data_IF_657439388346
#
_entry.id   IF_657439388346
#
_cell.length_a   1.000
_cell.length_b   1.000
_cell.length_c   1.000
_cell.angle_alpha   90.00
_cell.angle_beta   90.00
_cell.angle_gamma   90.00
#
_symmetry.space_group_name_H-M   'P 1'
#
loop_
_entity.id
_entity.type
_entity.pdbx_description
1 polymer ?
#
# COMPACT_ATOMS: atom_id res chain seq x y z
N UNK A 1 -21.28 -11.74 -30.13
CA UNK A 1 -20.56 -11.20 -29.28
C UNK A 1 -20.26 -11.32 -27.81
N UNK A 2 -18.69 -12.17 -27.39
CA UNK A 2 -18.06 -12.52 -26.69
C UNK A 2 -18.27 -11.73 -25.27
N UNK A 3 -19.24 -12.82 -23.79
CA UNK A 3 -19.02 -12.54 -23.13
C UNK A 3 -17.95 -13.31 -22.54
N UNK A 4 -16.63 -12.18 -22.30
CA UNK A 4 -15.80 -12.29 -21.83
C UNK A 4 -16.13 -12.67 -20.14
N UNK A 5 -15.67 -14.18 -19.95
CA UNK A 5 -16.22 -14.51 -18.52
C UNK A 5 -15.30 -13.68 -17.39
N UNK A 6 -15.74 -13.43 -16.33
CA UNK A 6 -15.29 -12.62 -15.47
C UNK A 6 -14.49 -13.56 -14.71
N UNK A 7 -12.75 -13.54 -14.85
CA UNK A 7 -11.87 -14.26 -14.24
C UNK A 7 -12.20 -13.76 -13.21
N UNK A 8 -12.76 -14.33 -11.97
CA UNK A 8 -12.97 -13.92 -10.86
C UNK A 8 -11.79 -13.75 -10.07
N UNK A 9 -11.59 -12.47 -9.36
CA UNK A 9 -10.70 -12.10 -9.02
C UNK A 9 -10.27 -12.90 -7.68
N UNK A 10 -9.49 -13.74 -7.22
CA UNK A 10 -9.26 -14.50 -6.84
C UNK A 10 -9.22 -14.32 -5.10
N UNK A 11 -10.75 -14.90 -4.36
CA UNK A 11 -11.22 -14.32 -3.15
C UNK A 11 -10.10 -14.70 -2.00
N UNK A 12 -9.15 -16.13 -2.53
CA UNK A 12 -7.94 -15.76 -1.86
C UNK A 12 -6.99 -14.94 -1.15
N UNK A 13 -6.85 -14.25 -2.57
CA UNK A 13 -5.57 -13.25 -1.96
C UNK A 13 -6.07 -12.20 -1.58
N UNK A 14 -7.43 -11.42 -1.60
CA UNK A 14 -8.15 -10.74 -0.92
C UNK A 14 -8.16 -11.03 0.89
N UNK A 15 -8.43 -12.24 1.05
CA UNK A 15 -8.57 -12.55 2.10
C UNK A 15 -6.86 -12.61 3.32
N UNK A 16 -5.82 -12.97 2.36
CA UNK A 16 -4.73 -13.30 2.50
C UNK A 16 -4.20 -11.32 3.16
N UNK A 17 -4.29 -10.40 2.11
CA UNK A 17 -4.49 -8.78 2.24
C UNK A 17 -5.10 -8.67 3.56
N UNK A 18 -6.04 -9.21 3.69
CA UNK A 18 -7.18 -8.76 5.24
C UNK A 18 -5.93 -9.29 6.34
N UNK A 19 -5.84 -10.46 6.27
CA UNK A 19 -5.16 -11.61 7.66
C UNK A 19 -3.67 -10.87 7.69
N UNK A 20 -3.02 -10.36 6.52
CA UNK A 20 -1.44 -10.28 6.51
C UNK A 20 -1.18 -9.02 6.44
N UNK A 21 -1.21 -7.85 7.98
CA UNK A 21 -0.72 -6.62 7.19
C UNK A 21 0.80 -6.19 7.09
N UNK A 22 1.23 -7.00 7.10
CA UNK A 22 2.81 -7.05 6.79
C UNK A 22 3.11 -7.25 5.15
N UNK A 23 2.12 -8.04 4.76
CA UNK A 23 2.00 -8.32 3.33
C UNK A 23 1.61 -7.42 2.58
N UNK A 24 0.17 -6.86 3.08
CA UNK A 24 -0.58 -5.64 2.45
C UNK A 24 0.26 -4.65 2.61
N UNK A 25 1.03 -4.07 3.78
CA UNK A 25 1.86 -2.91 3.10
C UNK A 25 2.88 -3.00 1.96
N UNK A 26 3.75 -4.17 2.04
CA UNK A 26 4.24 -4.76 1.37
C UNK A 26 3.92 -4.64 -0.20
N UNK A 27 2.96 -4.56 -1.12
CA UNK A 27 2.17 -4.63 -1.58
C UNK A 27 1.67 -2.90 -2.03
N UNK A 28 1.39 -2.52 -1.25
CA UNK A 28 1.00 -0.85 -1.05
C UNK A 28 2.58 -0.45 -1.57
N UNK A 29 3.82 -0.93 -1.03
CA UNK A 29 4.86 0.07 -1.40
C UNK A 29 4.89 -0.33 -2.69
N UNK A 30 4.89 -1.34 -2.89
CA UNK A 30 5.34 -2.08 -4.53
C UNK A 30 4.31 -1.38 -5.69
N UNK A 31 2.52 -0.99 -5.58
CA UNK A 31 2.06 -0.42 -5.76
C UNK A 31 2.72 1.74 -6.40
N UNK A 32 2.96 2.04 -4.94
CA UNK A 32 3.53 3.78 -4.61
C UNK A 32 4.56 3.67 -5.46
N UNK A 33 5.42 2.77 -5.38
CA UNK A 33 6.55 2.85 -6.20
C UNK A 33 6.59 2.61 -7.63
N UNK A 34 5.48 2.18 -8.17
CA UNK A 34 5.29 2.08 -9.38
C UNK A 34 5.50 0.76 -10.17
N UNK A 35 6.69 -0.42 -9.38
CA UNK A 35 7.29 -1.74 -9.49
C UNK A 35 6.57 -2.75 -9.10
N UNK A 36 7.02 -4.01 -10.08
CA UNK A 36 6.10 -5.46 -9.80
C UNK A 36 6.32 -5.71 -8.44
N UNK A 37 5.70 -6.20 -7.51
CA UNK A 37 6.33 -6.89 -6.07
C UNK A 37 7.54 -7.67 -5.85
N UNK A 38 7.57 -8.45 -7.02
CA UNK A 38 8.96 -9.36 -6.88
C UNK A 38 9.80 -8.18 -7.62
N UNK A 39 10.22 -7.02 -7.99
CA UNK A 39 10.91 -6.18 -8.09
C UNK A 39 11.14 -5.16 -7.28
N UNK A 40 10.01 -5.04 -6.18
CA UNK A 40 10.54 -4.78 -4.79
C UNK A 40 11.39 -5.15 -4.08
N UNK A 41 11.25 -6.90 -4.20
CA UNK A 41 12.38 -7.95 -3.43
C UNK A 41 13.34 -8.27 -4.52
N UNK A 42 14.13 -7.32 -4.93
CA UNK A 42 15.28 -7.31 -5.83
C UNK A 42 15.39 -8.17 -6.74
N UNK A 43 14.17 -8.79 -7.32
CA UNK A 43 13.94 -9.35 -8.58
C UNK A 43 14.26 -8.05 -9.94
N UNK A 44 15.19 -8.43 -10.64
CA UNK A 44 15.06 -7.78 -12.15
C UNK A 44 15.23 -8.60 -13.41
N UNK A 45 14.08 -8.28 -14.39
CA UNK A 45 14.10 -8.78 -15.48
C UNK A 45 15.02 -9.45 -16.59
N UNK A 46 15.12 -10.47 -16.92
CA UNK A 46 16.39 -11.04 -17.22
C UNK A 46 16.21 -10.08 -19.08
N UNK A 47 17.31 -10.19 -19.30
CA UNK A 47 17.64 -9.62 -20.69
C UNK A 47 18.03 -10.96 -21.95
N UNK A 48 17.61 -11.68 -23.24
CA UNK A 48 18.55 -12.45 -23.78
C UNK A 48 18.63 -11.76 -25.14
N UNK A 49 20.05 -10.93 -25.63
CA UNK A 49 20.36 -10.83 -27.00
C UNK A 49 20.75 -12.27 -27.74
N UNK A 50 20.06 -12.62 -28.84
CA UNK A 50 20.35 -13.34 -29.84
C UNK A 50 21.06 -12.45 -31.24
N UNK A 51 22.80 -12.99 -31.15
CA UNK A 51 23.36 -12.39 -32.61
C UNK A 51 23.38 -13.29 -33.79
N UNK A 52 22.71 -12.96 -34.65
CA UNK A 52 22.77 -13.44 -36.06
C UNK A 52 23.67 -13.12 -36.95
N UNK A 53 24.62 -14.12 -37.62
CA UNK A 53 25.80 -14.14 -38.42
C UNK A 53 26.26 -14.35 -39.74
N UNK A 54 26.19 -13.73 -40.63
CA UNK A 54 26.42 -13.92 -41.71
C UNK A 54 27.85 -13.93 -42.45
N UNK A 55 28.65 -15.17 -42.94
CA UNK A 55 30.00 -15.07 -43.35
C UNK A 55 30.79 -14.71 -42.13
N UNK A 56 30.67 -14.73 -41.38
CA UNK A 56 31.15 -13.76 -40.35
C UNK A 56 31.20 -12.05 -39.41
N UNK A 57 30.44 -11.76 -40.40
CA UNK A 57 29.73 -10.50 -40.07
C UNK A 57 28.41 -10.40 -39.26
N UNK A 58 27.93 -9.47 -38.37
CA UNK A 58 26.51 -9.55 -37.37
C UNK A 58 25.92 -8.69 -38.58
N UNK A 59 24.77 -9.70 -39.17
CA UNK A 59 23.65 -9.06 -39.70
C UNK A 59 22.28 -8.89 -38.51
N UNK A 60 22.22 -9.19 -37.72
CA UNK A 60 20.93 -9.25 -36.73
C UNK A 60 21.62 -9.17 -35.63
N UNK A 61 20.78 -8.42 -34.79
CA UNK A 61 21.12 -8.49 -32.88
C UNK A 61 19.29 -8.42 -32.50
N UNK A 62 18.72 -9.46 -32.16
CA UNK A 62 17.91 -9.07 -31.22
C UNK A 62 17.30 -9.27 -29.96
N UNK A 63 17.25 -8.32 -29.03
CA UNK A 63 16.97 -8.31 -27.42
C UNK A 63 15.74 -8.97 -27.43
N UNK A 64 15.42 -9.49 -26.42
CA UNK A 64 13.63 -10.16 -25.56
C UNK A 64 14.62 -10.26 -24.25
N UNK A 65 13.50 -8.96 -23.36
CA UNK A 65 13.56 -8.78 -21.86
C UNK A 65 11.95 -9.59 -21.65
N UNK A 66 12.66 -10.30 -19.87
CA UNK A 66 11.24 -10.79 -19.38
C UNK A 66 10.11 -9.23 -19.06
N UNK A 67 9.12 -10.33 -19.38
CA UNK A 67 8.05 -8.65 -19.20
C UNK A 67 8.42 -8.54 -16.93
N UNK A 68 8.46 -7.25 -16.86
CA UNK A 68 8.32 -6.97 -15.49
C UNK A 68 7.03 -7.28 -14.68
N UNK A 69 6.13 -7.35 -14.74
CA UNK A 69 4.86 -7.58 -14.70
C UNK A 69 4.64 -9.46 -14.87
N UNK A 70 4.91 -10.06 -13.98
CA UNK A 70 4.27 -11.68 -13.84
C UNK A 70 2.65 -11.49 -14.17
N UNK A 71 2.07 -12.77 -14.43
CA UNK A 71 0.76 -12.79 -14.03
C UNK A 71 0.54 -12.79 -12.12
N UNK A 72 1.44 -13.64 -11.36
CA UNK A 72 0.98 -13.76 -10.26
C UNK A 72 0.99 -11.69 -9.66
N UNK A 73 2.07 -11.23 -10.20
CA UNK A 73 2.21 -9.76 -9.64
C UNK A 73 0.58 -8.69 -10.10
N UNK A 74 0.31 -8.98 -10.99
CA UNK A 74 -1.17 -8.17 -11.95
C UNK A 74 -1.88 -8.54 -10.90
N UNK A 75 -2.21 -10.05 -10.35
CA UNK A 75 -3.14 -10.67 -9.58
C UNK A 75 -2.82 -9.99 -7.96
N UNK A 76 -2.07 -9.68 -7.75
CA UNK A 76 -1.43 -8.97 -6.14
C UNK A 76 -2.39 -7.95 -6.55
N UNK A 77 -2.33 -6.82 -7.48
CA UNK A 77 -2.21 -5.18 -7.81
C UNK A 77 -4.18 -5.79 -7.94
N UNK A 78 -4.60 -6.35 -8.31
CA UNK A 78 -6.05 -6.62 -8.79
C UNK A 78 -6.69 -6.74 -6.98
N UNK A 79 -6.13 -8.09 -6.88
CA UNK A 79 -6.18 -8.23 -4.90
C UNK A 79 -6.42 -7.18 -4.05
N UNK A 80 -5.35 -6.27 -4.19
CA UNK A 80 -4.92 -4.97 -3.61
C UNK A 80 -6.29 -3.79 -3.88
N UNK A 81 -6.76 -3.62 -4.68
CA UNK A 81 -8.24 -2.55 -5.38
C UNK A 81 -9.27 -3.18 -4.82
N UNK A 82 -9.55 -4.70 -5.19
CA UNK A 82 -10.64 -5.48 -4.41
C UNK A 82 -10.56 -5.72 -3.00
N UNK A 83 -9.38 -5.40 -2.15
CA UNK A 83 -9.60 -5.88 -0.58
C UNK A 83 -9.81 -4.13 -0.30
N UNK A 84 -9.39 -3.06 -1.49
CA UNK A 84 -9.95 -1.55 -0.83
C UNK A 84 -11.25 -1.06 -0.99
N UNK A 85 -11.89 -1.78 -1.71
CA UNK A 85 -13.60 -1.76 -2.51
C UNK A 85 -13.90 -2.44 -1.28
N UNK A 86 -13.70 -3.62 -0.73
CA UNK A 86 -14.35 -4.44 0.36
C UNK A 86 -14.35 -3.55 1.89
N UNK A 87 -13.44 -2.72 2.28
CA UNK A 87 -13.51 -1.51 3.09
C UNK A 87 -15.01 -0.63 3.32
N UNK A 88 -15.14 -0.20 4.55
CA UNK A 88 -16.01 0.58 4.47
C UNK A 88 -15.92 1.56 4.39
N UNK A 89 -16.46 2.65 3.56
CA UNK A 89 -16.88 3.59 3.05
C UNK A 89 -15.98 5.07 4.10
N UNK A 90 -16.65 4.82 5.12
CA UNK A 90 -16.67 6.25 6.12
C UNK A 90 -15.33 5.94 6.21
N UNK A 91 -13.94 4.98 6.07
CA UNK A 91 -12.82 5.57 6.19
C UNK A 91 -12.07 5.01 7.51
N UNK A 92 -12.97 4.00 8.08
CA UNK A 92 -12.60 3.44 9.70
C UNK A 92 -12.03 2.04 9.30
N UNK A 93 -11.34 1.83 8.29
CA UNK A 93 -10.32 0.97 7.98
C UNK A 93 -11.25 -0.76 8.18
N UNK A 94 -12.24 -0.63 8.58
CA UNK A 94 -12.93 -2.03 8.20
C UNK A 94 -14.18 -2.78 7.37
N UNK A 95 -14.15 -3.94 7.25
CA UNK A 95 -14.68 -4.54 6.17
C UNK A 95 -16.48 -3.88 6.32
N UNK A 96 -16.77 -3.62 5.19
CA UNK A 96 -17.66 -3.26 5.19
C UNK A 96 -19.06 -3.89 5.47
N UNK A 97 -19.30 -5.37 5.43
CA UNK A 97 -19.75 -6.21 5.64
C UNK A 97 -19.58 -6.49 7.16
N UNK A 98 -19.08 -5.99 8.07
CA UNK A 98 -18.96 -6.48 9.24
C UNK A 98 -19.57 -4.85 9.96
N UNK A 99 -19.17 -3.63 9.43
CA UNK A 99 -19.86 -2.34 9.81
C UNK A 99 -21.10 -2.23 9.17
N UNK A 100 -21.92 -2.67 8.07
CA UNK A 100 -22.94 -2.40 7.50
C UNK A 100 -24.05 -3.61 7.70
N UNK A 101 -23.35 -4.67 7.88
CA UNK A 101 -24.57 -5.67 8.45
C UNK A 101 -25.93 -5.09 9.26
N UNK A 102 -26.84 -5.14 8.13
CA UNK A 102 -28.17 -4.81 9.24
C UNK A 102 -28.31 -5.80 10.40
N UNK A 103 -27.95 -6.95 10.59
CA UNK A 103 -27.97 -8.09 11.22
C UNK A 103 -27.56 -7.50 13.04
N UNK A 104 -26.05 -6.56 12.45
CA UNK A 104 -25.39 -6.56 13.47
C UNK A 104 -26.34 -5.46 14.36
N UNK A 105 -26.21 -6.04 16.30
CA UNK A 105 -26.80 -5.18 16.99
C UNK A 105 -26.23 -3.91 17.74
N UNK A 106 -25.22 -3.43 16.98
CA UNK A 106 -24.74 -2.20 16.89
C UNK A 106 -23.28 -2.30 18.54
N UNK A 107 -23.43 -3.85 19.37
CA UNK A 107 -22.53 -4.01 20.37
C UNK A 107 -21.10 -4.62 20.23
N UNK A 108 -20.60 -4.81 18.47
CA UNK A 108 -19.93 -5.62 18.18
C UNK A 108 -18.19 -4.43 18.02
N UNK A 109 -18.30 -3.05 18.43
CA UNK A 109 -17.81 -2.38 17.89
C UNK A 109 -17.30 -1.75 19.44
N UNK A 110 -16.19 -1.27 19.96
CA UNK A 110 -15.94 -0.83 21.37
C UNK A 110 -14.96 0.31 20.39
N UNK A 111 -15.35 1.55 21.16
CA UNK A 111 -14.26 3.16 21.60
C UNK A 111 -13.22 2.63 21.98
N UNK A 112 -12.35 2.46 22.28
CA UNK A 112 -11.46 2.82 23.25
C UNK A 112 -11.09 4.20 23.76
N UNK A 113 -10.81 4.78 24.83
CA UNK A 113 -10.14 5.55 25.51
C UNK A 113 -9.31 6.41 24.59
N UNK A 114 -9.35 7.58 24.60
CA UNK A 114 -8.49 8.86 24.16
C UNK A 114 -6.81 8.47 24.53
N UNK A 115 -6.12 8.81 23.36
CA UNK A 115 -5.02 8.60 23.84
C UNK A 115 -4.29 10.00 23.71
N UNK A 116 -3.80 10.13 24.90
CA UNK A 116 -3.06 11.81 24.92
C UNK A 116 -1.57 11.58 24.76
N UNK A 117 -1.28 12.12 23.79
CA UNK A 117 -0.01 12.12 23.52
C UNK A 117 0.96 13.15 24.27
N UNK A 118 1.71 12.55 25.09
CA UNK A 118 2.85 13.16 26.17
C UNK A 118 3.50 14.55 25.81
N UNK A 119 4.35 14.01 24.32
CA UNK A 119 5.11 15.10 23.75
C UNK A 119 4.37 16.36 23.12
N UNK A 120 3.39 16.21 23.02
CA UNK A 120 1.84 17.11 22.41
C UNK A 120 1.84 17.71 23.82
N UNK A 121 1.14 17.33 24.72
CA UNK A 121 0.93 17.95 26.10
C UNK A 121 2.25 18.78 26.78
N UNK A 122 3.25 18.33 26.47
CA UNK A 122 4.59 18.99 27.17
C UNK A 122 5.03 20.62 26.00
N UNK A 123 5.09 19.94 24.58
CA UNK A 123 4.54 21.06 24.09
C UNK A 123 3.41 22.26 24.31
N UNK A 124 2.47 21.94 24.50
CA UNK A 124 1.31 22.91 24.57
C UNK A 124 1.31 23.54 25.94
N UNK A 125 2.08 22.78 26.92
CA UNK A 125 2.38 23.48 27.86
C UNK A 125 3.28 24.50 28.08
N UNK A 126 4.56 24.69 27.41
CA UNK A 126 5.54 25.21 26.94
C UNK A 126 5.38 25.98 25.96
N UNK A 127 4.91 25.91 24.76
CA UNK A 127 3.91 27.82 24.69
C UNK A 127 2.91 28.18 25.54
N UNK A 128 2.13 27.68 26.69
CA UNK A 128 1.52 28.68 27.21
C UNK A 128 2.22 29.52 28.14
N UNK A 129 3.47 29.18 27.97
CA UNK A 129 4.34 30.14 28.75
C UNK A 129 5.17 30.97 28.09
N UNK A 130 4.67 31.35 27.02
CA UNK A 130 5.60 32.33 25.88
C UNK A 130 4.92 33.22 25.45
N UNK A 131 3.16 32.94 25.78
CA UNK A 131 1.99 33.31 24.76
C UNK A 131 2.15 34.92 24.76
N UNK A 132 2.61 35.55 25.69
CA UNK A 132 2.92 37.01 26.03
C UNK A 132 4.05 37.50 25.29
N UNK A 133 5.28 36.79 24.67
CA UNK A 133 6.16 37.00 24.47
C UNK A 133 5.78 37.77 22.59
N UNK A 134 6.75 39.12 22.38
CA UNK A 134 6.51 39.27 20.82
C UNK A 134 6.97 38.51 19.98
N UNK A 135 5.66 38.23 18.67
CA UNK A 135 5.69 37.41 17.92
C UNK A 135 5.76 35.26 18.68
N UNK A 136 4.78 35.48 19.24
CA UNK A 136 4.75 34.31 20.00
C UNK A 136 4.62 33.13 18.66
N UNK A 137 3.96 33.49 17.91
CA UNK A 137 3.37 32.50 16.95
C UNK A 137 5.21 32.25 15.75
N UNK A 138 5.85 33.06 15.86
CA UNK A 138 7.35 32.66 15.38
C UNK A 138 8.38 31.95 16.00
N UNK A 139 7.94 31.59 17.18
CA UNK A 139 8.58 30.78 18.03
C UNK A 139 8.91 29.12 17.47
N UNK A 140 10.51 28.68 17.12
CA UNK A 140 10.01 27.19 16.53
C UNK A 140 10.57 26.06 18.10
N UNK A 141 9.92 25.51 17.95
CA UNK A 141 9.71 24.22 19.07
C UNK A 141 10.17 23.48 18.78
N UNK A 142 10.64 22.30 19.33
CA UNK A 142 11.26 21.44 19.18
C UNK A 142 11.28 20.68 20.81
N UNK A 143 10.95 19.38 20.54
CA UNK A 143 10.46 17.86 21.51
C UNK A 143 11.46 16.78 21.67
N UNK A 144 12.30 17.09 22.94
CA UNK A 144 13.21 15.85 23.02
C UNK A 144 12.79 14.77 24.55
N UNK A 145 13.07 13.58 23.80
CA UNK A 145 12.59 12.89 24.77
C UNK A 145 14.01 12.62 25.95
N UNK A 146 14.17 12.67 27.00
CA UNK A 146 15.21 12.51 28.11
C UNK A 146 15.39 10.87 28.99
#
# INVERSE_FOLDING_TARGET
MAAQQERGQPPFLIRRLTAEPGLRARIETAERLGVAPRRLDGWEPAETTVYEYDAGRLVRSVTVREPEWSEQDRAWMAALVGYRASLCPCGCGHPAEQTQAHESDGRTFVVPPPVRCRARTALVQAQAQYEDTPQPEALLWSVERR
#
